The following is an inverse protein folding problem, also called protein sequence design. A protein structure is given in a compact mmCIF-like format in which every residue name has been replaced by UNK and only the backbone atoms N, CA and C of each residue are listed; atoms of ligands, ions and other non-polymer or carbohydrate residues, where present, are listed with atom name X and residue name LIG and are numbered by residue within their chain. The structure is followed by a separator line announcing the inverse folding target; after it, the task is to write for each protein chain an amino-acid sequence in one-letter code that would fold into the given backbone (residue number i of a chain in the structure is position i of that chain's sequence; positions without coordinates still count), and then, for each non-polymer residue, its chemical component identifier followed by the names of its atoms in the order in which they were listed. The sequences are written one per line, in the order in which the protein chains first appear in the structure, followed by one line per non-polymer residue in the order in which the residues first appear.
data_IF_739059599193
#
_entry.id   IF_739059599193
#
_cell.length_a   1.000
_cell.length_b   1.000
_cell.length_c   1.000
_cell.angle_alpha   90.00
_cell.angle_beta   90.00
_cell.angle_gamma   90.00
#
_symmetry.space_group_name_H-M   'P 1'
#
loop_
_entity.id
_entity.type
_entity.pdbx_description
1 polymer ?
#
# COMPACT_ATOMS: atom_id res chain seq x y z
N UNK A 1 -22.35 -20.49 17.14
CA UNK A 1 -20.90 -20.37 17.21
C UNK A 1 -20.64 -18.62 17.00
N UNK A 2 -20.44 -17.81 18.01
CA UNK A 2 -20.92 -16.11 18.21
C UNK A 2 -18.84 -16.10 18.04
N UNK A 3 -18.72 -15.93 16.55
CA UNK A 3 -17.68 -15.37 16.16
C UNK A 3 -16.52 -13.88 16.89
N UNK A 4 -15.53 -14.23 17.43
CA UNK A 4 -14.42 -13.33 18.03
C UNK A 4 -14.89 -12.00 17.30
N UNK A 5 -15.01 -12.05 16.07
CA UNK A 5 -15.45 -10.82 15.11
C UNK A 5 -16.68 -10.16 15.55
N UNK A 6 -17.77 -11.06 15.86
CA UNK A 6 -19.08 -10.09 16.40
C UNK A 6 -18.49 -9.89 17.71
N UNK A 7 -18.11 -10.23 18.82
CA UNK A 7 -17.55 -9.83 19.94
C UNK A 7 -16.91 -8.62 19.94
N UNK A 8 -15.85 -8.06 19.10
CA UNK A 8 -14.98 -7.08 19.04
C UNK A 8 -16.05 -6.24 18.44
N UNK A 9 -17.04 -6.33 17.35
CA UNK A 9 -18.16 -5.32 16.36
C UNK A 9 -19.14 -5.12 17.93
N UNK A 10 -19.84 -5.63 19.26
CA UNK A 10 -20.35 -5.23 19.94
C UNK A 10 -19.34 -4.25 20.93
N UNK A 11 -17.93 -4.53 21.03
CA UNK A 11 -17.04 -3.87 22.28
C UNK A 11 -16.98 -2.00 21.60
N UNK A 12 -16.94 -2.39 19.78
CA UNK A 12 -16.48 -0.77 19.97
C UNK A 12 -17.81 -0.02 19.36
N UNK A 13 -19.14 -0.53 19.27
CA UNK A 13 -19.86 0.16 19.66
C UNK A 13 -20.55 0.40 20.95
N UNK A 14 -19.86 0.19 21.90
CA UNK A 14 -20.80 0.09 23.29
C UNK A 14 -22.12 -0.11 23.74
N UNK A 15 -22.52 -1.11 23.18
CA UNK A 15 -23.28 -1.50 23.33
C UNK A 15 -23.67 -2.81 24.57
N UNK A 16 -24.12 -2.09 26.03
CA UNK A 16 -23.82 -2.79 26.82
C UNK A 16 -25.23 -3.93 27.02
N UNK A 17 -24.62 -5.16 26.20
CA UNK A 17 -26.11 -6.30 26.09
C UNK A 17 -26.76 -6.42 27.44
N UNK A 18 -28.25 -5.75 27.57
CA UNK A 18 -29.11 -6.05 28.70
C UNK A 18 -29.84 -7.34 29.06
N UNK A 19 -28.49 -8.47 28.45
CA UNK A 19 -28.76 -9.77 28.82
C UNK A 19 -28.13 -10.50 29.89
N UNK A 20 -28.76 -10.07 31.46
CA UNK A 20 -27.90 -10.91 32.88
C UNK A 20 -27.64 -11.92 32.92
N UNK A 21 -27.48 -12.80 31.58
CA UNK A 21 -26.79 -14.15 31.61
C UNK A 21 -25.56 -14.22 30.96
N UNK A 22 -25.52 -12.96 30.02
CA UNK A 22 -24.11 -12.71 29.14
C UNK A 22 -22.96 -11.83 30.36
N UNK A 23 -23.69 -11.30 31.84
CA UNK A 23 -22.37 -10.61 32.36
C UNK A 23 -21.92 -11.46 33.21
N UNK A 24 -22.83 -12.82 33.62
CA UNK A 24 -21.35 -13.97 34.20
C UNK A 24 -20.11 -14.39 33.37
N UNK A 25 -20.05 -14.17 31.76
CA UNK A 25 -19.12 -15.04 31.17
C UNK A 25 -18.24 -13.67 31.13
N UNK A 26 -18.28 -12.24 30.76
CA UNK A 26 -18.21 -11.26 30.30
C UNK A 26 -16.95 -10.35 31.06
N UNK A 27 -16.83 -11.28 32.27
CA UNK A 27 -15.70 -10.57 33.32
C UNK A 27 -14.57 -11.67 33.18
N UNK A 28 -14.28 -12.85 32.75
CA UNK A 28 -13.54 -13.83 32.89
C UNK A 28 -12.64 -14.81 31.67
N UNK A 29 -12.53 -13.70 30.78
CA UNK A 29 -11.64 -13.78 29.83
C UNK A 29 -10.15 -12.93 29.64
N UNK A 30 -9.24 -13.29 30.50
CA UNK A 30 -8.02 -12.96 30.26
C UNK A 30 -7.68 -12.38 28.61
N UNK A 31 -7.91 -10.48 28.84
CA UNK A 31 -7.80 -10.22 27.74
C UNK A 31 -6.38 -10.06 26.90
N UNK A 32 -6.40 -11.17 25.78
CA UNK A 32 -5.50 -11.07 25.10
C UNK A 32 -4.63 -9.79 24.74
N UNK A 33 -3.63 -9.28 24.90
CA UNK A 33 -2.73 -8.19 24.88
C UNK A 33 -2.49 -7.63 23.03
N UNK A 34 -3.10 -8.33 22.16
CA UNK A 34 -3.03 -8.64 20.48
C UNK A 34 -4.85 -7.84 20.24
N UNK A 35 -5.70 -8.16 21.08
CA UNK A 35 -7.56 -7.62 21.20
C UNK A 35 -7.83 -6.15 21.31
N UNK A 36 -6.62 -5.75 22.56
CA UNK A 36 -6.47 -4.60 23.42
C UNK A 36 -6.05 -3.52 22.39
N UNK A 37 -4.95 -4.52 21.16
CA UNK A 37 -3.84 -3.36 20.49
C UNK A 37 -5.24 -3.29 19.43
N UNK A 38 -5.56 -4.24 18.43
CA UNK A 38 -6.05 -4.15 17.71
C UNK A 38 -7.43 -2.87 17.51
N UNK A 39 -8.16 -3.02 18.73
CA UNK A 39 -9.24 -2.31 18.91
C UNK A 39 -8.46 -0.57 19.04
N UNK A 40 -7.28 -0.90 19.73
CA UNK A 40 -6.60 1.02 20.04
C UNK A 40 -6.37 1.32 18.62
N UNK A 41 -6.00 0.59 17.82
CA UNK A 41 -5.87 1.23 16.48
C UNK A 41 -6.94 1.12 15.87
N UNK A 42 -7.64 0.40 15.35
CA UNK A 42 -8.95 0.62 14.94
C UNK A 42 -9.87 1.63 15.22
N UNK A 43 -9.83 1.90 16.28
CA UNK A 43 -10.31 3.76 16.63
C UNK A 43 -9.41 5.11 16.15
N UNK A 44 -8.39 4.52 16.73
CA UNK A 44 -7.55 5.53 15.82
C UNK A 44 -7.39 6.01 14.52
N UNK A 45 -7.65 4.95 13.61
CA UNK A 45 -8.06 4.76 12.26
C UNK A 45 -9.45 5.61 11.75
N UNK A 46 -10.15 4.65 12.87
CA UNK A 46 -11.64 5.49 12.49
C UNK A 46 -11.34 7.22 12.72
N UNK A 47 -11.00 7.63 14.21
CA UNK A 47 -10.75 8.90 14.22
C UNK A 47 -9.80 9.95 13.39
N UNK A 48 -9.29 9.46 12.67
CA UNK A 48 -8.04 9.80 11.34
C UNK A 48 -9.38 9.66 10.15
N UNK A 49 -10.23 8.89 10.20
CA UNK A 49 -11.08 8.50 8.96
C UNK A 49 -12.10 9.69 9.00
N UNK A 50 -12.72 9.61 10.45
CA UNK A 50 -13.98 10.90 11.00
C UNK A 50 -13.48 12.48 10.41
N UNK A 51 -11.92 12.72 11.06
CA UNK A 51 -11.54 14.00 10.40
C UNK A 51 -10.83 14.10 9.46
N UNK A 52 -10.75 13.04 8.43
CA UNK A 52 -10.27 12.98 7.11
C UNK A 52 -11.41 13.73 6.00
N UNK A 53 -12.37 12.57 6.34
CA UNK A 53 -13.84 12.49 5.52
C UNK A 53 -13.83 13.50 4.93
N UNK A 54 -14.46 13.96 3.46
CA UNK A 54 -14.95 14.99 2.95
C UNK A 54 -15.91 14.37 1.96
N UNK A 55 -17.30 15.07 2.63
CA UNK A 55 -18.20 15.33 1.91
C UNK A 55 -18.88 16.41 1.36
N UNK A 56 -18.41 16.26 -0.01
CA UNK A 56 -18.92 17.92 -0.82
C UNK A 56 -20.34 17.81 -1.05
N UNK A 57 -21.17 19.30 -1.17
CA UNK A 57 -22.47 19.13 -1.10
C UNK A 57 -23.02 18.56 -2.58
N UNK A 58 -24.21 17.31 -2.32
CA UNK A 58 -24.55 16.96 -3.78
C UNK A 58 -23.49 15.45 -4.01
N UNK A 59 -22.45 15.16 -3.55
CA UNK A 59 -21.44 13.99 -4.30
C UNK A 59 -20.93 12.98 -3.07
N UNK A 60 -20.04 11.94 -3.86
CA UNK A 60 -19.64 11.19 -2.79
C UNK A 60 -19.17 11.31 -1.93
N UNK A 61 -18.96 10.78 -0.56
CA UNK A 61 -18.13 11.00 0.82
C UNK A 61 -16.47 10.28 0.13
N UNK A 62 -15.53 11.04 0.53
CA UNK A 62 -14.34 10.89 0.21
C UNK A 62 -13.52 10.74 1.68
N UNK A 63 -12.74 9.28 1.49
CA UNK A 63 -12.09 8.93 2.12
C UNK A 63 -10.52 8.59 1.91
N UNK A 64 -9.86 9.16 2.91
CA UNK A 64 -8.05 8.28 2.24
C UNK A 64 -8.22 6.80 1.91
N UNK A 65 -7.53 6.82 1.06
CA UNK A 65 -8.09 5.07 0.41
C UNK A 65 -6.35 4.37 0.73
N UNK A 66 -5.65 4.68 1.66
CA UNK A 66 -4.42 4.55 2.57
C UNK A 66 -4.20 4.81 4.00
N UNK A 67 -4.10 3.83 4.67
CA UNK A 67 -3.77 3.89 6.61
C UNK A 67 -2.20 3.46 6.28
N UNK A 68 -1.27 4.09 6.81
CA UNK A 68 -0.01 3.52 7.61
C UNK A 68 0.24 3.39 8.80
N UNK A 69 -0.34 2.60 9.67
CA UNK A 69 -0.40 2.84 10.82
C UNK A 69 1.50 1.99 11.52
N UNK A 70 2.26 3.13 12.26
CA UNK A 70 3.37 2.74 12.55
C UNK A 70 3.78 1.99 13.59
N UNK A 71 4.09 0.82 13.84
CA UNK A 71 4.89 0.88 15.13
C UNK A 71 5.88 0.90 15.82
N UNK A 72 5.92 0.69 17.25
CA UNK A 72 7.36 0.59 17.92
C UNK A 72 8.14 -0.67 17.42
N UNK A 73 8.99 -0.10 17.44
CA UNK A 73 10.07 -1.42 17.34
C UNK A 73 10.25 -3.09 17.96
N UNK A 74 9.61 -2.88 19.50
CA UNK A 74 9.62 -3.96 20.49
C UNK A 74 8.01 -4.05 19.88
N UNK A 75 7.11 -3.61 19.78
CA UNK A 75 5.74 -4.03 19.14
C UNK A 75 5.83 -4.57 17.89
N UNK A 76 6.68 -4.19 16.53
CA UNK A 76 7.00 -5.01 15.65
C UNK A 76 7.63 -6.75 15.82
N UNK A 77 8.28 -6.40 16.80
CA UNK A 77 9.21 -7.72 17.40
C UNK A 77 7.80 -8.42 17.68
N UNK A 78 6.93 -8.17 18.47
CA UNK A 78 6.10 -9.39 19.03
C UNK A 78 4.58 -9.61 17.63
N UNK A 79 4.80 -8.87 16.72
CA UNK A 79 3.64 -8.87 15.82
C UNK A 79 3.98 -8.75 13.94
N UNK A 80 5.10 -9.91 14.38
CA UNK A 80 6.04 -10.48 13.01
C UNK A 80 5.19 -11.94 12.34
N UNK A 81 5.14 -12.14 11.49
CA UNK A 81 4.86 -13.08 10.28
C UNK A 81 3.68 -13.11 10.26
N UNK A 82 3.13 -14.58 10.95
CA UNK A 82 1.37 -14.56 10.72
C UNK A 82 0.50 -13.72 11.66
N UNK A 83 1.36 -13.63 12.58
CA UNK A 83 0.58 -12.68 13.39
C UNK A 83 0.34 -10.86 12.74
N UNK A 84 1.44 -10.87 11.86
CA UNK A 84 1.00 -9.61 11.50
C UNK A 84 0.29 -9.50 10.15
N UNK A 85 -0.01 -10.95 9.54
CA UNK A 85 -1.10 -10.47 8.43
C UNK A 85 -2.57 -10.95 8.93
N UNK A 86 -2.42 -11.54 10.27
CA UNK A 86 -3.96 -12.21 11.04
C UNK A 86 -4.37 -10.34 11.42
N UNK A 87 -3.60 -9.66 11.86
CA UNK A 87 -4.49 -8.26 12.93
C UNK A 87 -4.31 -7.17 11.32
N UNK A 88 -3.16 -7.38 9.83
CA UNK A 88 -3.65 -6.49 8.81
C UNK A 88 -5.10 -7.11 8.11
N UNK A 89 -5.38 -8.38 8.26
CA UNK A 89 -6.53 -9.03 8.06
C UNK A 89 -7.78 -8.47 8.61
N UNK A 90 -7.64 -8.42 10.20
CA UNK A 90 -8.33 -8.46 11.02
C UNK A 90 -8.49 -6.52 11.20
N UNK A 91 -7.61 -6.05 11.17
CA UNK A 91 -8.02 -4.44 10.90
C UNK A 91 -8.88 -3.92 9.49
N UNK A 92 -8.51 -4.29 8.46
CA UNK A 92 -9.23 -4.41 6.76
C UNK A 92 -10.28 -5.01 7.18
N UNK A 93 -10.91 -5.91 7.92
CA UNK A 93 -12.00 -6.23 8.15
C UNK A 93 -12.65 -5.08 8.92
N UNK A 94 -12.78 -5.35 10.03
CA UNK A 94 -13.03 -3.96 11.17
C UNK A 94 -13.44 -2.50 10.65
N UNK A 95 -12.26 -2.14 9.58
CA UNK A 95 -12.05 -0.87 9.26
C UNK A 95 -13.28 -0.68 7.95
N UNK A 96 -13.63 -1.93 7.69
CA UNK A 96 -14.56 -2.19 6.04
C UNK A 96 -15.78 -2.15 6.78
N UNK A 97 -16.11 -2.70 7.94
CA UNK A 97 -17.73 -2.41 8.15
C UNK A 97 -17.62 -1.38 8.80
N UNK A 98 -16.81 -0.21 9.74
CA UNK A 98 -16.80 1.06 10.22
C UNK A 98 -17.02 1.72 8.95
N UNK A 99 -16.01 1.94 8.03
CA UNK A 99 -16.36 2.93 6.79
C UNK A 99 -17.41 2.76 5.91
N UNK A 100 -17.88 1.36 5.82
CA UNK A 100 -19.36 1.29 5.62
C UNK A 100 -20.70 1.85 5.80
N UNK A 101 -20.56 1.82 7.51
CA UNK A 101 -21.64 2.26 8.53
C UNK A 101 -21.82 4.18 8.52
N UNK A 102 -20.22 4.49 8.44
CA UNK A 102 -19.93 6.02 8.45
C UNK A 102 -20.23 6.54 7.01
N UNK A 103 -20.04 5.62 5.65
CA UNK A 103 -20.95 6.12 4.95
C UNK A 103 -22.56 6.07 4.86
N UNK A 104 -22.87 5.42 5.14
CA UNK A 104 -24.41 5.71 5.56
C UNK A 104 -24.91 4.90 4.18
N UNK A 105 -25.84 5.81 3.72
CA UNK A 105 -26.64 5.81 2.22
C UNK A 105 -25.64 6.58 1.31
N UNK A 106 -24.65 7.46 1.38
CA UNK A 106 -24.08 8.07 0.47
C UNK A 106 -22.69 7.03 0.35
N UNK A 107 -22.45 6.53 -1.53
CA UNK A 107 -21.60 5.55 -1.98
C UNK A 107 -20.87 6.37 -1.72
N UNK A 108 -19.57 5.82 -1.00
CA UNK A 108 -18.09 5.89 -1.24
C UNK A 108 -17.74 6.13 -2.48
N UNK A 109 -16.96 6.84 -2.31
CA UNK A 109 -15.92 6.70 -3.82
C UNK A 109 -15.03 5.82 -4.38
N UNK A 110 -14.48 5.67 -3.24
CA UNK A 110 -12.74 4.79 -2.54
C UNK A 110 -13.77 3.17 -2.40
N UNK A 111 -13.92 2.39 -3.30
CA UNK A 111 -14.12 1.10 -3.09
C UNK A 111 -13.37 -0.29 -2.19
N UNK A 112 -12.24 0.18 -2.06
CA UNK A 112 -11.27 -0.36 -1.29
C UNK A 112 -10.20 0.34 -0.64
N UNK A 113 -10.09 0.18 0.64
CA UNK A 113 -8.54 0.89 1.47
C UNK A 113 -7.99 0.42 1.86
N UNK A 114 -6.65 0.41 1.94
CA UNK A 114 -5.39 -0.70 2.50
C UNK A 114 -4.75 -0.11 3.54
N UNK A 115 -4.45 -0.77 4.77
CA UNK A 115 -4.26 -0.69 6.05
C UNK A 115 -2.94 -1.79 5.78
N UNK A 116 -1.57 -0.64 6.00
CA UNK A 116 -0.17 -1.08 6.07
C UNK A 116 0.24 -0.61 7.23
N UNK A 117 1.25 -1.92 7.50
CA UNK A 117 2.12 -1.65 8.72
C UNK A 117 3.51 -1.45 8.91
N UNK A 118 3.38 -0.13 9.20
CA UNK A 118 5.22 0.35 9.34
C UNK A 118 6.03 0.25 10.71
N UNK A 119 7.01 0.14 10.53
CA UNK A 119 7.75 0.39 11.98
C UNK A 119 8.52 1.97 12.04
N UNK A 120 8.40 2.14 12.84
CA UNK A 120 8.49 3.84 13.38
C UNK A 120 10.02 3.58 14.79
N UNK A 121 11.21 4.09 14.50
CA UNK A 121 12.30 3.50 15.53
C UNK A 121 12.14 4.18 16.24
N UNK A 122 11.44 5.86 16.53
CA UNK A 122 10.98 7.11 17.00
C UNK A 122 9.92 6.71 18.40
N UNK A 123 9.17 5.91 18.22
CA UNK A 123 7.76 5.29 18.82
C UNK A 123 8.21 4.95 20.02
N UNK A 124 7.73 4.79 21.45
CA UNK A 124 7.96 3.75 22.77
C UNK A 124 7.39 3.13 22.49
N UNK A 125 7.73 1.83 23.00
CA UNK A 125 6.85 0.40 23.07
C UNK A 125 5.41 0.78 23.54
N UNK A 126 4.62 0.23 22.91
CA UNK A 126 3.03 0.39 23.38
C UNK A 126 2.31 2.04 22.70
N UNK A 127 3.48 2.76 21.92
CA UNK A 127 2.83 3.88 21.36
C UNK A 127 2.68 3.38 19.68
N UNK A 128 1.42 4.13 19.23
CA UNK A 128 1.72 4.06 17.62
C UNK A 128 0.84 4.83 17.14
N UNK A 129 1.57 5.58 15.51
CA UNK A 129 0.82 6.83 15.06
C UNK A 129 0.30 6.03 13.71
N UNK A 130 -1.04 6.50 13.47
CA UNK A 130 -2.09 6.18 12.32
C UNK A 130 -2.00 7.49 11.46
N UNK A 131 -0.70 7.38 10.09
CA UNK A 131 -0.88 8.24 9.37
C UNK A 131 -1.64 7.97 8.07
N UNK A 132 -3.22 8.92 7.78
CA UNK A 132 -3.66 8.85 6.40
C UNK A 132 -2.96 9.15 5.25
N UNK A 133 -3.30 8.61 4.26
CA UNK A 133 -2.63 8.64 2.73
C UNK A 133 -3.43 8.74 1.76
N UNK A 134 -3.70 10.47 1.32
CA UNK A 134 -5.04 10.74 0.16
C UNK A 134 -3.69 10.73 -0.89
N UNK A 135 -2.55 10.54 -1.29
CA UNK A 135 -2.29 10.21 -2.45
C UNK A 135 -1.40 8.86 -2.40
N UNK A 136 -2.26 7.60 -3.21
CA UNK A 136 -1.49 6.60 -3.41
C UNK A 136 0.05 6.65 -3.55
N UNK A 137 1.50 6.34 -2.87
CA UNK A 137 2.51 6.48 -3.57
C UNK A 137 2.44 5.99 -4.45
N UNK A 138 2.18 5.30 -5.93
CA UNK A 138 2.54 4.68 -6.77
C UNK A 138 3.76 5.89 -7.72
N UNK A 139 3.67 7.57 -6.73
CA UNK A 139 4.49 8.50 -7.56
C UNK A 139 5.53 8.61 -6.14
N UNK A 140 6.79 7.62 -6.24
CA UNK A 140 7.36 8.32 -5.29
C UNK A 140 8.75 9.62 -5.36
N UNK A 141 8.05 10.50 -5.27
CA UNK A 141 8.24 11.81 -4.35
C UNK A 141 9.07 11.57 -3.16
N UNK A 142 10.15 11.02 -3.27
CA UNK A 142 11.16 10.90 -1.60
C UNK A 142 11.14 12.81 -0.68
N UNK A 143 10.40 12.70 0.34
CA UNK A 143 10.22 14.16 0.98
C UNK A 143 11.67 14.16 1.08
N UNK A 144 12.17 15.38 0.62
CA UNK A 144 12.92 16.54 0.59
C UNK A 144 12.83 16.94 1.89
N UNK A 145 13.24 16.94 2.91
CA UNK A 145 13.30 17.90 4.35
C UNK A 145 13.94 18.95 4.31
N UNK A 146 13.50 20.31 4.08
CA UNK A 146 13.51 21.60 4.20
C UNK A 146 13.82 21.78 5.29
N UNK A 147 15.47 21.51 5.58
CA UNK A 147 16.36 22.33 6.70
C UNK A 147 16.04 23.60 7.12
N UNK A 148 15.29 23.64 8.47
CA UNK A 148 14.97 24.86 9.09
C UNK A 148 16.64 26.02 9.18
N UNK A 149 16.49 27.24 7.97
CA UNK A 149 17.68 27.78 8.74
C UNK A 149 17.62 28.34 9.87
N UNK A 150 18.39 28.52 10.67
CA UNK A 150 19.08 28.93 12.02
C UNK A 150 19.44 30.23 11.54
N UNK A 151 18.38 31.35 12.38
CA UNK A 151 19.26 32.16 12.40
C UNK A 151 20.15 32.26 13.37
N UNK A 152 21.64 32.93 13.25
CA UNK A 152 22.27 33.76 14.09
C UNK A 152 23.64 34.37 13.39
N UNK A 153 23.91 35.25 14.07
CA UNK A 153 23.72 37.17 13.64
C UNK A 153 25.20 37.73 13.03
N UNK A 154 24.97 38.58 12.34
CA UNK A 154 25.37 40.00 12.36
C UNK A 154 26.97 40.51 11.15
N UNK A 155 27.27 41.46 10.28
CA UNK A 155 28.44 42.15 10.31
C UNK A 155 29.76 41.90 9.71
N UNK A 156 30.11 43.15 8.75
CA UNK A 156 29.24 43.42 7.76
C UNK A 156 30.26 43.85 6.34
N UNK A 157 30.53 44.87 5.56
CA UNK A 157 30.14 44.68 3.99
C UNK A 157 31.22 45.06 3.30
N UNK A 158 31.88 44.64 2.17
CA UNK A 158 32.83 45.49 1.40
C UNK A 158 32.51 44.96 -0.51
N UNK A 159 32.67 45.80 -1.18
CA UNK A 159 32.00 46.39 -2.61
C UNK A 159 32.52 45.75 -3.47
N UNK A 160 31.77 46.16 -4.76
CA UNK A 160 32.38 46.22 -6.21
C UNK A 160 32.15 45.19 -7.01
N UNK A 161 31.89 44.94 -8.08
CA UNK A 161 30.85 46.02 -9.26
C UNK A 161 30.15 45.31 -10.22
N UNK A 162 29.80 45.50 -10.95
CA UNK A 162 29.29 45.50 -12.48
C UNK A 162 29.22 44.42 -13.38
N UNK A 163 28.19 43.62 -13.97
CA UNK A 163 27.96 43.53 -15.09
C UNK A 163 26.62 43.43 -16.06
N UNK A 164 26.15 44.07 -16.72
CA UNK A 164 24.80 44.23 -16.85
C UNK A 164 24.53 42.98 -18.31
N UNK A 165 23.16 42.39 -18.12
CA UNK A 165 22.82 41.41 -19.70
C UNK A 165 21.31 41.87 -19.16
N UNK A 166 20.45 42.69 -19.23
CA UNK A 166 18.76 42.83 -19.47
C UNK A 166 18.55 42.27 -20.73
N UNK A 167 18.25 40.60 -21.17
CA UNK A 167 17.10 40.35 -21.92
C UNK A 167 15.75 39.63 -21.65
N UNK A 168 14.55 40.45 -21.90
CA UNK A 168 13.45 39.39 -21.24
C UNK A 168 12.75 38.09 -22.22
N UNK A 169 12.06 37.71 -21.72
CA UNK A 169 11.29 37.15 -22.23
C UNK A 169 11.58 35.42 -21.92
N UNK A 170 10.01 34.81 -21.64
CA UNK A 170 9.11 32.93 -21.63
C UNK A 170 10.36 32.59 -20.56
N UNK A 171 9.54 33.14 -19.20
CA UNK A 171 9.54 31.65 -18.03
C UNK A 171 8.76 30.83 -18.67
N UNK A 172 9.16 30.09 -19.15
CA UNK A 172 8.81 28.79 -19.75
C UNK A 172 8.85 27.84 -18.64
N UNK A 173 7.32 27.64 -18.14
CA UNK A 173 7.02 26.29 -17.64
C UNK A 173 7.65 25.28 -17.58
N UNK A 174 8.88 24.45 -17.61
CA UNK A 174 9.06 23.17 -17.82
C UNK A 174 7.94 22.44 -17.03
N UNK A 175 6.44 22.32 -17.57
CA UNK A 175 5.60 21.68 -17.34
C UNK A 175 6.61 19.94 -17.35
N UNK A 176 6.53 19.57 -16.48
CA UNK A 176 7.72 18.07 -16.12
C UNK A 176 5.96 17.35 -16.98
N UNK A 177 6.76 15.86 -17.94
CA UNK A 177 5.58 15.34 -18.50
C UNK A 177 5.44 14.70 -17.41
N UNK A 178 4.23 14.90 -17.44
CA UNK A 178 3.54 13.41 -16.04
C UNK A 178 3.92 12.14 -16.94
N UNK A 179 4.55 11.53 -16.05
CA UNK A 179 5.39 10.07 -16.55
C UNK A 179 4.06 8.96 -16.76
N UNK A 180 4.10 8.77 -18.11
CA UNK A 180 3.38 8.34 -18.80
C UNK A 180 3.25 6.86 -18.92
N UNK A 181 1.74 6.33 -17.66
CA UNK A 181 1.86 4.63 -18.16
C UNK A 181 1.47 4.25 -19.29
N UNK A 182 2.83 3.17 -19.77
CA UNK A 182 2.75 2.25 -20.83
C UNK A 182 1.75 0.94 -21.00
N UNK A 183 1.72 0.73 -19.86
CA UNK A 183 0.51 -0.71 -19.70
C UNK A 183 0.36 -1.19 -18.12
N UNK A 184 -0.82 -1.58 -17.85
CA UNK A 184 -1.10 -2.20 -16.51
C UNK A 184 -0.82 -3.51 -16.31
N UNK A 185 -0.37 -4.31 -15.46
CA UNK A 185 -0.36 -5.56 -15.20
C UNK A 185 -1.05 -6.15 -14.25
N UNK A 186 -2.09 -7.42 -14.34
CA UNK A 186 -3.33 -7.66 -13.59
C UNK A 186 -2.33 -8.82 -12.87
N UNK A 187 -2.50 -9.04 -11.64
CA UNK A 187 -2.09 -10.17 -10.51
C UNK A 187 -3.23 -10.45 -10.31
N UNK A 188 -3.04 -12.00 -10.98
CA UNK A 188 -4.33 -13.53 -9.91
C UNK A 188 -3.77 -14.11 -9.23
N UNK A 189 -4.57 -14.48 -8.31
CA UNK A 189 -4.42 -15.98 -7.31
C UNK A 189 -5.14 -16.49 -7.26
N UNK A 190 -5.17 -18.02 -7.80
CA UNK A 190 -6.64 -18.72 -7.01
C UNK A 190 -7.83 -18.08 -8.06
N UNK A 191 -7.87 -18.01 -9.25
CA UNK A 191 -9.05 -17.13 -9.90
C UNK A 191 -9.51 -15.77 -9.16
N UNK A 192 -8.93 -15.62 -8.10
CA UNK A 192 -9.04 -13.74 -7.64
C UNK A 192 -8.01 -12.49 -8.20
N UNK A 193 -8.66 -12.00 -8.41
CA UNK A 193 -7.90 -11.16 -8.88
C UNK A 193 -7.25 -9.90 -7.97
N UNK A 194 -5.78 -9.95 -7.58
CA UNK A 194 -5.03 -9.22 -6.56
C UNK A 194 -4.89 -7.99 -6.89
N UNK A 195 -4.22 -7.88 -7.64
CA UNK A 195 -3.75 -6.28 -7.88
C UNK A 195 -3.51 -5.78 -9.62
N UNK A 196 -3.84 -4.73 -9.79
CA UNK A 196 -3.19 -4.12 -11.14
C UNK A 196 -2.79 -3.15 -11.13
N UNK A 197 -1.39 -3.29 -11.73
CA UNK A 197 0.17 -2.35 -11.26
C UNK A 197 0.26 -1.51 -12.74
N UNK A 198 0.44 -0.27 -12.21
CA UNK A 198 0.43 0.41 -14.01
C UNK A 198 1.97 0.47 -14.10
N UNK A 199 2.75 0.21 -15.15
CA UNK A 199 4.12 0.27 -15.28
C UNK A 199 4.02 1.29 -16.32
N UNK A 200 5.64 2.14 -15.57
CA UNK A 200 5.64 3.12 -16.76
C UNK A 200 7.25 3.20 -16.85
N UNK A 201 7.99 2.28 -17.18
CA UNK A 201 9.17 1.77 -17.51
C UNK A 201 9.02 0.43 -19.15
N UNK A 202 9.97 0.28 -19.38
CA UNK A 202 10.08 -0.65 -20.73
C UNK A 202 10.45 -1.83 -20.15
N UNK A 203 11.32 -1.89 -19.37
CA UNK A 203 11.70 -3.12 -18.34
C UNK A 203 11.04 -3.21 -17.15
N UNK A 204 10.48 -3.94 -16.66
CA UNK A 204 10.33 -4.79 -15.20
C UNK A 204 11.17 -5.75 -14.47
N UNK A 205 11.15 -5.74 -13.52
CA UNK A 205 11.48 -6.94 -12.79
C UNK A 205 10.33 -7.67 -11.94
N UNK A 206 10.17 -8.88 -11.79
CA UNK A 206 8.92 -9.67 -11.15
C UNK A 206 9.53 -10.52 -10.32
N UNK A 207 9.31 -10.28 -9.30
CA UNK A 207 9.10 -11.64 -8.01
C UNK A 207 8.95 -11.27 -6.63
N UNK A 208 9.47 -11.97 -5.64
CA UNK A 208 8.92 -11.70 -4.10
C UNK A 208 9.83 -10.50 -3.64
N UNK A 209 11.01 -10.51 -3.96
CA UNK A 209 11.54 -8.92 -3.57
C UNK A 209 12.40 -10.03 -2.33
N UNK A 210 13.67 -8.61 -1.63
CA UNK A 210 13.59 -9.19 -0.52
C UNK A 210 14.56 -7.92 -0.26
N UNK A 211 15.08 -7.75 0.87
CA UNK A 211 15.56 -6.87 1.59
C UNK A 211 17.56 -6.08 0.75
N UNK A 212 17.73 -7.41 -0.26
CA UNK A 212 19.02 -7.19 -0.89
C UNK A 212 18.19 -7.10 -2.71
N UNK A 213 17.31 -7.34 -2.74
CA UNK A 213 17.05 -7.88 -4.13
C UNK A 213 15.34 -6.90 -4.07
N UNK A 214 15.34 -5.70 -4.59
CA UNK A 214 14.32 -5.02 -5.42
C UNK A 214 13.73 -5.33 -6.61
N UNK A 215 12.27 -5.60 -6.37
CA UNK A 215 11.75 -5.80 -7.76
C UNK A 215 10.30 -5.11 -8.00
N UNK A 216 10.04 -4.77 -9.38
CA UNK A 216 9.31 -3.57 -9.64
C UNK A 216 7.91 -3.89 -9.61
N UNK A 217 7.59 -5.35 -9.94
CA UNK A 217 6.31 -5.98 -9.17
C UNK A 217 6.16 -6.94 -8.50
N UNK A 218 5.85 -6.55 -7.12
CA UNK A 218 6.16 -7.42 -5.82
C UNK A 218 5.22 -8.56 -5.80
N UNK A 219 5.44 -9.54 -6.26
CA UNK A 219 4.59 -10.93 -6.04
C UNK A 219 4.82 -11.15 -4.55
N UNK A 220 4.30 -11.20 -3.43
CA UNK A 220 4.31 -11.29 -2.17
C UNK A 220 3.40 -12.61 -1.88
N UNK A 221 3.44 -13.28 -0.61
CA UNK A 221 2.77 -14.79 -0.06
C UNK A 221 2.73 -16.35 -0.58
N UNK A 222 4.24 -16.93 -1.52
CA UNK A 222 4.69 -17.50 -2.16
C UNK A 222 5.97 -17.52 -1.80
N UNK A 223 6.30 -18.85 -1.33
CA UNK A 223 7.87 -19.07 -1.25
C UNK A 223 8.80 -19.42 -2.40
N UNK A 224 7.40 -20.25 -3.57
CA UNK A 224 8.12 -20.52 -4.74
C UNK A 224 8.24 -19.75 -5.91
N UNK A 225 7.65 -18.09 -5.07
CA UNK A 225 8.23 -17.27 -6.39
C UNK A 225 9.84 -16.51 -5.73
N UNK A 226 10.98 -16.63 -7.01
CA UNK A 226 12.22 -16.23 -6.67
C UNK A 226 12.02 -15.05 -6.35
N UNK A 227 13.29 -14.64 -5.60
CA UNK A 227 13.70 -12.86 -5.08
C UNK A 227 13.33 -12.34 -6.44
N UNK A 228 13.98 -12.84 -7.22
CA UNK A 228 14.22 -12.53 -9.27
C UNK A 228 13.67 -13.34 -10.08
N UNK A 229 12.23 -13.47 -10.29
CA UNK A 229 12.06 -14.51 -10.70
C UNK A 229 11.45 -14.19 -12.69
N UNK A 230 11.06 -13.44 -12.39
CA UNK A 230 11.22 -13.12 -14.28
C UNK A 230 11.35 -11.76 -14.83
N UNK A 231 11.62 -11.02 -15.79
CA UNK A 231 11.65 -9.53 -16.39
C UNK A 231 10.50 -9.62 -17.69
N UNK A 232 10.01 -8.69 -17.55
CA UNK A 232 8.79 -8.15 -18.48
C UNK A 232 9.49 -7.00 -19.38
N UNK A 233 9.54 -6.95 -20.77
CA UNK A 233 10.20 -5.99 -21.09
C UNK A 233 8.98 -5.64 -22.23
N UNK A 234 8.96 -4.65 -22.65
CA UNK A 234 7.96 -3.63 -23.97
C UNK A 234 9.06 -3.22 -25.02
N UNK A 235 9.03 -4.06 -26.13
CA UNK A 235 9.99 -3.09 -26.85
C UNK A 235 9.34 -2.13 -27.37
N UNK A 236 9.93 -0.83 -28.66
CA UNK A 236 9.62 0.67 -29.01
C UNK A 236 8.11 0.36 -30.15
N UNK A 237 8.22 -1.23 -30.70
CA UNK A 237 7.12 -1.68 -31.18
C UNK A 237 5.61 -1.66 -30.67
N UNK A 238 5.44 -1.99 -29.15
CA UNK A 238 4.95 -2.53 -28.09
C UNK A 238 4.85 -3.45 -28.20
N UNK A 239 5.46 -4.70 -28.57
CA UNK A 239 5.59 -6.03 -28.41
C UNK A 239 6.06 -5.85 -26.96
N UNK A 240 5.73 -7.58 -26.03
CA UNK A 240 5.82 -7.49 -25.35
C UNK A 240 7.06 -8.84 -25.18
N UNK A 241 7.95 -9.21 -23.93
CA UNK A 241 9.15 -9.86 -24.29
C UNK A 241 9.15 -10.07 -22.48
N UNK A 242 8.95 -11.84 -22.58
CA UNK A 242 8.92 -12.24 -20.72
C UNK A 242 10.27 -13.15 -20.89
N UNK A 243 11.17 -13.21 -20.05
CA UNK A 243 12.22 -13.50 -19.88
C UNK A 243 12.00 -14.29 -18.14
N UNK A 244 11.78 -15.87 -18.10
CA UNK A 244 12.10 -16.49 -16.46
C UNK A 244 13.33 -16.55 -16.30
N UNK A 245 13.54 -15.87 -14.98
CA UNK A 245 15.03 -15.68 -14.14
C UNK A 245 15.38 -16.99 -13.14
N UNK A 246 13.77 -17.12 -12.44
CA UNK A 246 13.49 -17.96 -11.51
C UNK A 246 14.02 -19.40 -11.49
N UNK A 247 14.11 -19.99 -10.31
CA UNK A 247 13.93 -21.37 -10.05
C UNK A 247 13.10 -22.18 -10.43
N UNK A 248 11.89 -21.88 -10.12
CA UNK A 248 10.86 -22.52 -11.22
C UNK A 248 10.46 -22.06 -11.89
N UNK A 249 9.82 -23.36 -12.94
CA UNK A 249 9.29 -22.44 -14.28
C UNK A 249 8.38 -21.79 -14.41
N UNK A 250 7.93 -20.80 -15.20
CA UNK A 250 7.19 -19.91 -15.71
C UNK A 250 6.42 -20.44 -17.10
N UNK A 251 5.25 -20.75 -16.85
CA UNK A 251 4.08 -21.33 -17.76
C UNK A 251 3.67 -19.94 -19.07
N UNK A 252 3.31 -20.20 -20.04
CA UNK A 252 2.92 -19.16 -21.17
C UNK A 252 2.02 -19.21 -21.73
N UNK A 253 0.38 -19.32 -21.74
CA UNK A 253 -0.38 -20.23 -22.24
C UNK A 253 -0.68 -22.19 -22.00
N UNK A 254 -0.21 -22.41 -20.73
CA UNK A 254 0.28 -23.18 -20.38
C UNK A 254 1.49 -24.35 -20.94
N UNK A 255 2.47 -23.67 -21.73
CA UNK A 255 3.07 -23.76 -22.17
C UNK A 255 4.55 -23.37 -20.74
N UNK A 256 5.62 -24.91 -20.76
CA UNK A 256 6.65 -24.21 -19.85
C UNK A 256 7.37 -23.25 -20.40
N UNK A 257 8.10 -22.64 -19.77
CA UNK A 257 9.05 -21.98 -20.98
C UNK A 257 10.42 -22.03 -19.87
N UNK A 258 11.36 -22.23 -20.90
CA UNK A 258 12.88 -22.88 -20.28
C UNK A 258 13.74 -20.92 -19.59
N UNK A 259 14.69 -21.29 -18.45
CA UNK A 259 15.02 -20.24 -17.70
C UNK A 259 15.95 -19.66 -18.24
N UNK A 260 15.83 -18.43 -18.84
CA UNK A 260 16.45 -17.32 -19.34
C UNK A 260 16.20 -17.21 -20.97
N UNK A 261 14.92 -17.85 -21.72
CA UNK A 261 14.39 -18.63 -22.50
C UNK A 261 13.87 -16.80 -23.09
N UNK A 262 13.84 -15.54 -23.94
CA UNK A 262 13.25 -14.70 -24.03
C UNK A 262 11.92 -14.94 -25.25
N UNK A 263 10.79 -14.82 -24.63
CA UNK A 263 9.82 -15.74 -25.82
C UNK A 263 8.49 -14.07 -25.17
N UNK A 264 7.99 -13.88 -26.62
CA UNK A 264 7.17 -12.82 -26.63
C UNK A 264 6.06 -13.62 -26.02
N UNK A 265 5.03 -12.34 -25.41
CA UNK A 265 4.07 -12.64 -24.75
C UNK A 265 2.98 -12.02 -25.57
N UNK A 266 1.29 -11.96 -25.54
CA UNK A 266 0.72 -11.36 -26.30
C UNK A 266 0.16 -10.89 -24.88
N UNK A 267 -0.79 -9.39 -25.22
CA UNK A 267 -1.64 -8.99 -24.39
C UNK A 267 -3.04 -9.81 -23.37
N UNK A 268 -3.03 -10.33 -22.89
CA UNK A 268 -4.22 -10.78 -21.96
C UNK A 268 -3.74 -12.03 -22.20
N UNK A 269 -2.66 -12.85 -22.76
CA UNK A 269 -1.89 -14.08 -22.76
C UNK A 269 -1.66 -14.37 -21.26
N UNK A 270 -1.86 -15.95 -20.50
CA UNK A 270 -2.04 -16.13 -19.00
C UNK A 270 -0.24 -16.51 -19.48
N UNK A 271 0.72 -15.59 -18.48
CA UNK A 271 1.83 -16.23 -17.74
C UNK A 271 1.97 -16.14 -16.18
N UNK A 272 1.79 -17.40 -16.38
CA UNK A 272 1.88 -18.47 -14.94
C UNK A 272 3.20 -18.68 -14.16
N UNK A 273 3.25 -18.17 -12.72
CA UNK A 273 4.39 -18.15 -11.80
C UNK A 273 3.94 -18.55 -10.77
N UNK A 274 4.34 -19.67 -10.82
CA UNK A 274 3.77 -20.43 -9.20
C UNK A 274 2.40 -20.64 -8.99
N UNK A 275 1.99 -20.08 -8.17
CA UNK A 275 0.38 -19.97 -7.42
C UNK A 275 -0.17 -18.93 -8.37
N UNK A 276 0.34 -17.86 -9.24
CA UNK A 276 0.22 -17.02 -9.38
C UNK A 276 -0.33 -16.66 -11.17
N UNK A 277 -0.92 -16.00 -11.63
CA UNK A 277 -1.08 -15.59 -12.91
C UNK A 277 -0.97 -14.24 -13.31
N UNK A 278 -0.39 -14.03 -14.05
CA UNK A 278 -0.19 -12.33 -14.72
C UNK A 278 -0.86 -12.28 -15.69
N UNK A 279 -1.24 -10.93 -16.22
CA UNK A 279 -1.82 -10.87 -17.61
C UNK A 279 -1.45 -8.92 -17.98
N UNK A 280 -0.87 -8.95 -19.24
CA UNK A 280 -0.69 -7.48 -19.50
C UNK A 280 -1.78 -7.17 -20.11
N UNK A 281 -2.10 -5.33 -19.44
CA UNK A 281 -3.30 -5.13 -19.97
C UNK A 281 -2.67 -3.69 -20.22
N UNK A 282 -2.92 -3.81 -21.80
CA UNK A 282 -2.45 -2.64 -23.06
C UNK A 282 -2.98 -1.39 -22.74
N UNK A 283 -2.36 -0.17 -23.04
CA UNK A 283 -3.67 1.31 -22.66
C UNK A 283 -4.11 1.31 -24.23
#
# INVERSE_FOLDING_TARGET
EVGIIDSIRRWIDGEASDDPLAEVDEKARPRRVWEDFLVKVAREVESVMQREMFTPPGGPTYIPPEYIVYLSNDDDKEWQGEKRRGLEQGLFYVLSERARELSGQTQLATKSFAVELRVDGTLNRGEFRVQPVWESNETGGSTMVTARPGETPALPPQTATTADTEQPESEVTKVSARPQELYSVEVWRSGVRQTVVPILKNEISIGRGSKSVTVDLPIKGDPEVSRNHATLERDNSGRFWFTPKGRNPAFIGGREISREERIEVKPDEKIEIASFTLRIQPK
#
